data_IF_354913006910
#
_entry.id   IF_354913006910
#
_cell.length_a   1.000
_cell.length_b   1.000
_cell.length_c   1.000
_cell.angle_alpha   90.00
_cell.angle_beta   90.00
_cell.angle_gamma   90.00
#
_symmetry.space_group_name_H-M   'P 1'
#
loop_
_entity.id
_entity.type
_entity.pdbx_description
1 polymer ?
#
# COMPACT_ATOMS: atom_id res chain seq x y z
N UNK A 1 -0.36 5.55 21.21
CA UNK A 1 -0.94 4.83 20.34
C UNK A 1 -0.28 4.21 19.31
N UNK A 2 -0.10 3.44 18.15
CA UNK A 2 0.17 3.26 17.14
C UNK A 2 -0.89 3.32 16.33
N UNK A 3 -0.90 4.36 15.23
CA UNK A 3 -1.37 4.48 14.15
C UNK A 3 -1.59 4.05 12.78
N UNK A 4 -2.06 3.14 12.35
CA UNK A 4 -2.15 2.64 10.99
C UNK A 4 -3.09 3.02 9.99
N UNK A 5 -2.44 3.98 8.51
CA UNK A 5 -3.28 4.93 8.01
C UNK A 5 -3.66 3.48 6.93
N UNK A 6 -5.18 3.30 6.83
CA UNK A 6 -6.22 2.59 5.99
C UNK A 6 -6.20 2.52 4.76
N UNK A 7 -6.16 3.87 3.85
CA UNK A 7 -6.56 4.55 2.80
C UNK A 7 -5.79 3.80 1.39
N UNK A 8 -5.06 3.03 1.37
CA UNK A 8 -4.46 2.20 0.37
C UNK A 8 -5.15 1.22 0.66
N UNK A 9 -6.12 1.04 0.13
CA UNK A 9 -6.90 -0.43 0.32
C UNK A 9 -7.54 0.08 -1.09
N UNK A 10 -7.08 -1.33 -1.75
CA UNK A 10 -8.43 -1.66 -3.37
C UNK A 10 -9.30 -1.97 -2.88
N UNK A 11 -10.50 -2.38 -2.13
CA UNK A 11 -11.28 -2.39 -1.49
C UNK A 11 -12.17 -1.34 -1.28
N UNK A 12 -11.18 0.00 -1.12
CA UNK A 12 -12.19 1.31 -1.35
C UNK A 12 -12.49 1.07 -2.81
N UNK A 13 -13.84 1.90 -3.16
CA UNK A 13 -13.79 2.07 -4.28
C UNK A 13 -12.70 2.96 -5.20
N UNK A 14 -12.26 4.23 -4.63
CA UNK A 14 -11.96 5.17 -5.18
C UNK A 14 -10.44 4.91 -5.24
N UNK A 15 -9.59 3.82 -4.71
CA UNK A 15 -8.56 3.40 -4.50
C UNK A 15 -8.22 1.91 -5.17
N UNK A 16 -9.33 1.08 -5.95
CA UNK A 16 -9.62 0.44 -6.66
C UNK A 16 -9.71 0.97 -7.86
N UNK A 17 -10.45 2.00 -8.19
CA UNK A 17 -10.32 2.79 -9.40
C UNK A 17 -9.21 3.15 -9.79
N UNK A 18 -8.25 4.18 -8.81
CA UNK A 18 -6.90 4.48 -9.23
C UNK A 18 -5.59 3.24 -9.63
N UNK A 19 -6.01 2.05 -9.10
CA UNK A 19 -4.84 0.98 -8.79
C UNK A 19 -5.17 0.22 -10.53
N UNK A 20 -6.31 0.12 -10.50
CA UNK A 20 -7.15 -0.49 -11.95
C UNK A 20 -6.13 0.65 -13.13
N UNK A 21 -6.01 1.95 -12.73
CA UNK A 21 -5.84 3.05 -13.66
C UNK A 21 -4.57 3.46 -13.82
N UNK A 22 -3.67 2.43 -13.43
CA UNK A 22 -2.32 2.72 -12.54
C UNK A 22 -1.99 3.87 -12.12
N UNK A 23 -2.79 5.19 -11.68
CA UNK A 23 -2.85 6.02 -10.82
C UNK A 23 -1.97 6.76 -9.83
N UNK A 24 -0.51 6.57 -10.21
CA UNK A 24 0.38 6.69 -9.24
C UNK A 24 0.32 7.94 -8.30
N UNK A 25 -0.08 8.95 -8.62
CA UNK A 25 -0.60 10.16 -8.01
C UNK A 25 -1.56 10.54 -6.95
N UNK A 26 -2.44 9.79 -7.09
CA UNK A 26 -3.29 9.29 -6.26
C UNK A 26 -2.87 8.39 -5.49
N UNK A 27 -2.32 7.43 -5.50
CA UNK A 27 -1.83 6.41 -4.31
C UNK A 27 -0.37 7.25 -3.63
N UNK A 28 0.31 8.05 -3.89
CA UNK A 28 0.99 8.49 -3.57
C UNK A 28 0.92 9.64 -2.78
N UNK A 29 -0.50 10.61 -3.11
CA UNK A 29 -1.58 11.31 -2.44
C UNK A 29 -1.77 10.60 -1.35
N UNK A 30 -2.37 9.58 -1.13
CA UNK A 30 -3.01 9.28 0.20
C UNK A 30 -1.50 8.35 0.63
N UNK A 31 -0.70 8.59 0.72
CA UNK A 31 0.28 7.85 0.97
C UNK A 31 0.93 9.27 2.20
N UNK A 32 0.98 10.46 1.30
CA UNK A 32 1.38 11.63 2.02
C UNK A 32 0.82 12.21 3.00
N UNK A 33 -0.83 12.24 2.46
CA UNK A 33 -1.95 12.58 3.55
C UNK A 33 -2.09 12.17 4.82
N UNK A 34 -1.70 10.41 4.97
CA UNK A 34 -1.81 9.77 5.92
C UNK A 34 -0.61 9.94 6.59
N UNK A 35 0.86 10.76 6.56
CA UNK A 35 1.73 10.32 6.76
C UNK A 35 1.68 12.31 7.61
N UNK A 36 1.50 12.90 7.17
CA UNK A 36 0.91 14.33 7.67
C UNK A 36 -0.10 14.18 8.69
N UNK A 37 -0.93 13.63 8.47
CA UNK A 37 -1.67 13.37 9.49
C UNK A 37 -1.31 12.46 10.99
N UNK A 38 -0.28 11.69 10.79
CA UNK A 38 1.06 11.45 12.21
C UNK A 38 0.60 9.41 12.38
N UNK A 39 0.01 9.18 11.12
CA UNK A 39 0.46 7.23 10.80
C UNK A 39 1.74 7.44 11.20
N UNK A 40 1.94 5.87 11.92
CA UNK A 40 3.18 5.45 12.35
C UNK A 40 2.99 4.53 11.63
N UNK A 41 2.47 4.08 10.60
CA UNK A 41 2.57 3.05 9.68
C UNK A 41 1.33 2.79 8.48
N UNK A 42 1.78 2.83 6.96
CA UNK A 42 1.03 2.84 5.84
C UNK A 42 0.60 1.80 5.79
N UNK A 43 -0.82 1.24 5.73
CA UNK A 43 -1.80 0.37 5.81
C UNK A 43 -1.32 -0.19 4.18
N UNK A 44 -0.85 -0.80 3.00
CA UNK A 44 -0.75 -1.06 1.62
C UNK A 44 -1.61 -2.90 1.21
N UNK A 45 -2.88 -2.19 0.97
CA UNK A 45 -4.01 -3.60 0.20
C UNK A 45 -4.13 -3.55 -1.15
N UNK A 46 -3.78 -4.37 -1.87
CA UNK A 46 -3.90 -4.55 -3.35
C UNK A 46 -5.80 -4.65 -3.51
N UNK A 47 -6.11 -5.69 -2.93
CA UNK A 47 -7.17 -6.34 -3.17
C UNK A 47 -8.34 -6.52 -4.37
N UNK A 48 -6.80 -7.01 -5.30
CA UNK A 48 -7.11 -7.36 -6.54
C UNK A 48 -6.86 -8.89 -6.99
N UNK A 49 -7.45 -9.52 -8.06
CA UNK A 49 -7.23 -11.35 -8.44
C UNK A 49 -5.74 -11.63 -7.98
N UNK A 50 -5.95 -13.09 -6.98
CA UNK A 50 -4.59 -13.33 -6.51
C UNK A 50 -3.37 -13.44 -7.73
N UNK A 51 -3.45 -13.76 -8.91
CA UNK A 51 -2.47 -14.26 -10.20
C UNK A 51 -1.98 -12.22 -10.21
N UNK A 52 -2.82 -11.51 -10.60
CA UNK A 52 -1.86 -10.01 -10.30
C UNK A 52 -1.23 -9.43 -8.69
N UNK A 53 -1.73 -10.18 -7.84
CA UNK A 53 -2.07 -9.76 -6.19
C UNK A 53 -0.26 -9.15 -5.99
N UNK A 54 0.56 -9.94 -5.88
CA UNK A 54 1.80 -9.70 -5.93
C UNK A 54 2.52 -8.54 -6.74
N UNK A 55 2.55 -8.82 -7.98
CA UNK A 55 3.04 -7.38 -8.85
C UNK A 55 2.18 -5.77 -8.62
N UNK A 56 0.79 -5.87 -7.93
CA UNK A 56 0.01 -5.11 -7.98
C UNK A 56 0.89 -4.22 -6.56
N UNK A 57 0.68 -5.45 -5.51
CA UNK A 57 1.61 -4.82 -4.38
C UNK A 57 2.67 -4.59 -4.01
N UNK A 58 3.80 -5.09 -5.05
CA UNK A 58 5.18 -4.26 -5.45
C UNK A 58 4.97 -2.91 -5.88
N UNK A 59 3.98 -2.57 -7.08
CA UNK A 59 4.01 -1.11 -7.57
C UNK A 59 3.42 -0.47 -6.52
N UNK A 60 2.03 -0.76 -5.49
CA UNK A 60 2.39 -0.33 -4.62
C UNK A 60 3.58 0.66 -3.48
N UNK A 61 4.02 -0.46 -3.02
CA UNK A 61 5.05 -0.52 -2.34
C UNK A 61 6.04 0.58 -3.03
N UNK A 62 6.76 0.37 -3.94
CA UNK A 62 7.52 1.55 -4.43
C UNK A 62 7.04 2.83 -4.30
N UNK A 63 5.44 2.86 -4.68
CA UNK A 63 5.42 4.30 -4.68
C UNK A 63 5.18 5.05 -3.06
N UNK A 64 4.70 3.92 -2.14
CA UNK A 64 4.83 4.65 -0.77
C UNK A 64 5.84 4.79 -0.46
N UNK A 65 6.65 4.03 -1.02
CA UNK A 65 8.55 4.40 0.06
C UNK A 65 8.54 5.52 -0.59
N UNK A 66 8.36 5.92 -1.60
CA UNK A 66 8.85 6.99 -2.16
C UNK A 66 8.56 8.29 -1.92
N UNK A 67 6.90 7.92 -1.70
CA UNK A 67 6.38 9.22 -1.40
C UNK A 67 6.12 9.68 0.35
N UNK A 68 6.82 8.85 1.05
CA UNK A 68 7.00 8.88 2.86
C UNK A 68 8.01 7.99 3.33
N UNK A 69 8.63 8.18 4.38
CA UNK A 69 9.76 7.48 5.17
C UNK A 69 9.06 6.39 6.01
N UNK A 70 7.34 6.72 6.14
CA UNK A 70 6.61 6.15 7.28
C UNK A 70 6.68 4.49 6.96
N UNK A 71 6.93 3.26 7.93
CA UNK A 71 7.43 2.43 7.48
C UNK A 71 5.67 1.76 6.86
N UNK A 72 5.93 0.24 6.41
CA UNK A 72 4.15 -0.19 5.43
C UNK A 72 4.01 -1.25 6.17
N UNK A 73 2.80 -1.50 6.67
CA UNK A 73 2.01 -2.73 6.87
C UNK A 73 1.64 -3.09 5.74
N UNK A 74 2.08 -4.31 5.42
CA UNK A 74 1.83 -5.42 4.09
C UNK A 74 0.03 -6.19 4.41
N UNK A 75 -0.43 -5.57 3.80
CA UNK A 75 -1.52 -6.46 4.13
C UNK A 75 -2.70 -7.23 2.86
N UNK A 76 -2.28 -8.45 2.82
CA UNK A 76 -3.07 -9.39 2.31
C UNK A 76 -3.13 -10.69 2.72
N UNK A 77 -4.87 -11.18 2.69
CA UNK A 77 -5.05 -12.41 2.87
C UNK A 77 -4.09 -13.76 2.96
N UNK A 78 -3.48 -13.80 1.66
CA UNK A 78 -2.36 -14.68 1.01
C UNK A 78 -0.92 -14.59 1.93
N UNK A 79 -0.30 -15.46 2.63
CA UNK A 79 0.46 -15.44 3.27
C UNK A 79 1.97 -15.49 2.50
N UNK A 80 1.80 -15.88 1.34
CA UNK A 80 2.72 -16.42 0.56
C UNK A 80 3.04 -14.93 -0.11
N UNK A 81 1.99 -14.14 -0.55
CA UNK A 81 1.95 -12.56 -0.83
C UNK A 81 2.75 -11.99 0.32
N UNK A 82 2.13 -11.78 1.50
CA UNK A 82 3.01 -11.16 2.60
C UNK A 82 4.27 -11.34 2.71
N UNK A 83 5.19 -12.34 2.65
CA UNK A 83 6.66 -12.95 3.00
C UNK A 83 7.04 -12.30 1.81
N UNK A 84 6.43 -12.56 0.44
CA UNK A 84 6.77 -11.62 -0.90
C UNK A 84 7.20 -10.15 -0.98
N UNK A 85 5.95 -9.50 -0.49
CA UNK A 85 6.05 -8.46 -0.88
C UNK A 85 6.66 -7.95 0.21
N UNK A 86 7.57 -8.26 1.36
CA UNK A 86 7.75 -7.83 2.72
C UNK A 86 9.26 -7.79 1.88
N UNK A 87 9.60 -8.27 1.22
CA UNK A 87 10.75 -8.45 0.68
C UNK A 87 11.47 -6.96 0.05
N UNK A 88 10.47 -5.92 -0.68
CA UNK A 88 10.12 -5.11 -1.25
C UNK A 88 10.09 -3.76 -0.40
N UNK A 89 10.41 -4.38 1.15
CA UNK A 89 9.76 -2.83 1.98
C UNK A 89 11.41 -2.82 2.10
N UNK A 90 11.65 -1.45 2.29
CA UNK A 90 13.15 -0.60 2.78
C UNK A 90 13.11 -0.84 4.16
N UNK A 91 12.14 -0.95 5.24
CA UNK A 91 11.45 -0.84 6.59
C UNK A 91 10.99 -1.79 7.11
N UNK A 92 11.74 -3.21 6.29
CA UNK A 92 10.84 -4.42 7.15
C UNK A 92 10.85 -4.18 8.89
#
# INVERSE_FOLDING_TARGET
>A
MIIIGEKINGAIPSTGKAIAAKDSEFIRNLAIKQTEAGADFIDVCASVDDDIELETMKWLIDIVQDATDVPIAVDSPNPHTCVEAMKYCKKP
#
